data_IF_006444134102
#
_entry.id   IF_006444134102
#
_cell.length_a   1.000
_cell.length_b   1.000
_cell.length_c   1.000
_cell.angle_alpha   90.00
_cell.angle_beta   90.00
_cell.angle_gamma   90.00
#
_symmetry.space_group_name_H-M   'P 1'
#
loop_
_entity.id
_entity.type
_entity.pdbx_description
1 polymer ?
#
# COMPACT_ATOMS: atom_id res chain seq x y z
N UNK A 1 -21.59 0.74 -4.59
CA UNK A 1 -20.99 0.39 -3.77
C UNK A 1 -21.38 -0.27 -2.35
N UNK A 2 -20.59 -1.13 -1.72
CA UNK A 2 -21.17 -2.06 -0.10
C UNK A 2 -21.11 -0.70 0.66
N UNK A 3 -21.96 -0.73 1.02
CA UNK A 3 -22.07 0.26 2.48
C UNK A 3 -20.73 0.61 3.50
N UNK A 4 -20.52 -0.90 3.48
CA UNK A 4 -19.26 -0.91 4.53
C UNK A 4 -17.98 -0.52 3.72
N UNK A 5 -17.43 -0.13 2.36
CA UNK A 5 -16.64 0.29 1.96
C UNK A 5 -16.29 1.70 2.78
N UNK A 6 -14.50 1.34 3.05
CA UNK A 6 -14.37 2.53 3.88
C UNK A 6 -14.37 4.24 3.69
N UNK A 7 -14.47 4.56 2.51
CA UNK A 7 -14.59 5.93 2.25
C UNK A 7 -16.23 6.02 1.69
N UNK A 8 -16.88 5.51 2.06
CA UNK A 8 -18.80 5.89 1.82
C UNK A 8 -19.06 7.27 2.66
N UNK A 9 -19.26 7.79 1.71
CA UNK A 9 -20.12 9.59 2.49
C UNK A 9 -18.68 10.43 2.49
N UNK A 10 -17.52 9.90 2.58
CA UNK A 10 -16.04 10.57 2.67
C UNK A 10 -16.28 11.90 1.71
N UNK A 11 -16.41 13.37 1.80
CA UNK A 11 -15.90 14.60 1.03
C UNK A 11 -14.87 14.29 0.33
N UNK A 12 -14.95 13.96 -1.11
CA UNK A 12 -13.54 14.57 -1.66
C UNK A 12 -12.79 13.11 -1.73
N UNK A 13 -13.27 12.15 -1.57
CA UNK A 13 -12.74 10.74 -1.63
C UNK A 13 -13.86 9.99 -2.55
N UNK A 14 -13.04 8.69 -3.67
CA UNK A 14 -14.02 8.66 -4.43
C UNK A 14 -14.53 7.07 -3.26
N UNK A 15 -15.85 7.40 -2.92
CA UNK A 15 -16.26 5.80 -2.84
C UNK A 15 -15.88 4.54 -3.45
N UNK A 16 -15.45 4.33 -4.18
CA UNK A 16 -14.85 3.26 -4.83
C UNK A 16 -13.46 2.33 -4.42
N UNK A 17 -12.49 3.77 -3.89
CA UNK A 17 -11.35 3.69 -2.75
C UNK A 17 -11.79 2.07 -1.90
N UNK A 18 -10.76 1.41 -1.46
CA UNK A 18 -10.26 0.35 -0.58
C UNK A 18 -9.88 0.45 0.30
N UNK A 19 -7.91 0.82 0.03
CA UNK A 19 -6.63 1.55 0.45
C UNK A 19 -6.41 2.34 -0.63
N UNK A 20 -4.92 3.03 0.00
CA UNK A 20 -4.97 4.04 -0.75
C UNK A 20 -3.12 4.08 -0.56
N UNK A 21 -2.35 4.51 -0.99
CA UNK A 21 -0.28 4.59 -0.33
C UNK A 21 0.17 3.43 -1.29
N UNK A 22 -0.46 2.91 -2.13
CA UNK A 22 0.64 1.72 -3.16
C UNK A 22 0.80 2.47 -4.65
N UNK A 23 2.08 2.09 -4.97
CA UNK A 23 2.86 2.71 -6.24
C UNK A 23 2.13 1.86 -7.39
N UNK A 24 2.43 0.52 -7.52
CA UNK A 24 1.97 -0.17 -9.02
C UNK A 24 1.88 -1.84 -8.41
N UNK A 25 0.74 -1.91 -7.74
CA UNK A 25 -0.23 -3.43 -7.40
C UNK A 25 -0.10 -4.34 -8.79
N UNK A 26 1.00 -4.74 -8.34
CA UNK A 26 1.34 -5.93 -9.94
C UNK A 26 0.78 -7.12 -9.55
N UNK A 27 0.44 -7.66 -8.83
CA UNK A 27 0.07 -9.07 -8.35
C UNK A 27 -1.15 -9.14 -6.85
N UNK A 28 -2.21 -9.50 -6.71
CA UNK A 28 -2.80 -10.09 -5.75
C UNK A 28 -3.11 -11.22 -5.25
N UNK A 29 -3.63 -11.94 -4.56
CA UNK A 29 -3.94 -13.29 -4.20
C UNK A 29 -4.78 -13.43 -2.49
N UNK A 30 -6.29 -14.13 -2.41
CA UNK A 30 -6.86 -14.02 -1.04
C UNK A 30 -6.37 -15.40 -0.81
N UNK A 31 -6.08 -15.00 0.15
CA UNK A 31 -5.48 -16.20 1.29
C UNK A 31 -7.06 -17.08 2.28
N UNK A 32 -7.13 -18.00 1.27
CA UNK A 32 -9.29 -18.42 1.18
C UNK A 32 -9.38 -18.33 2.96
N UNK A 33 -8.72 -19.49 3.96
CA UNK A 33 -8.68 -19.33 5.13
C UNK A 33 -9.09 -18.25 6.26
N UNK A 34 -8.28 -17.03 5.65
CA UNK A 34 -8.37 -15.64 6.81
C UNK A 34 -9.43 -14.72 5.94
N UNK A 35 -9.31 -14.89 4.81
CA UNK A 35 -9.80 -13.72 4.04
C UNK A 35 -8.85 -12.66 3.34
N UNK A 36 -7.25 -12.39 4.25
CA UNK A 36 -6.47 -11.75 4.25
C UNK A 36 -6.36 -11.40 2.29
N UNK A 37 -6.25 -10.90 1.69
CA UNK A 37 -5.68 -10.04 0.74
C UNK A 37 -4.31 -9.36 0.96
N UNK A 38 -3.11 -10.61 0.16
CA UNK A 38 -2.13 -10.32 -0.06
C UNK A 38 -1.65 -9.64 -1.42
N UNK A 39 -0.91 -8.90 -1.47
CA UNK A 39 -0.24 -7.80 -2.37
C UNK A 39 0.84 -7.71 -2.65
N UNK A 40 1.27 -7.54 -4.03
CA UNK A 40 2.75 -7.60 -4.50
C UNK A 40 3.04 -6.15 -4.94
N UNK A 41 3.46 -4.80 -4.62
CA UNK A 41 3.81 -3.61 -5.01
C UNK A 41 5.37 -3.34 -5.52
N UNK A 42 5.33 -3.31 -6.88
CA UNK A 42 6.80 -2.63 -7.41
C UNK A 42 6.91 -1.33 -7.46
N UNK A 43 7.82 -1.27 -6.31
CA UNK A 43 8.70 0.37 -6.24
C UNK A 43 8.94 1.01 -7.29
N UNK A 44 9.07 2.41 -6.68
CA UNK A 44 9.93 3.10 -7.60
C UNK A 44 11.52 3.07 -8.34
N UNK A 45 12.11 3.22 -6.94
CA UNK A 45 13.57 3.09 -7.46
C UNK A 45 14.31 2.12 -6.13
N UNK A 46 13.70 2.26 -5.14
CA UNK A 46 14.16 1.29 -4.05
C UNK A 46 14.06 -0.01 -3.26
N UNK A 47 12.55 -0.15 -3.29
CA UNK A 47 11.99 -1.10 -2.50
C UNK A 47 10.81 -2.16 -3.73
N UNK A 48 10.87 -3.24 -3.25
CA UNK A 48 9.64 -4.15 -3.67
C UNK A 48 9.09 -3.99 -2.45
N UNK A 49 6.93 -4.65 -2.45
CA UNK A 49 6.73 -4.74 -1.22
C UNK A 49 5.72 -5.81 -1.44
N UNK A 50 5.23 -7.01 -0.13
CA UNK A 50 4.73 -7.66 0.02
C UNK A 50 3.57 -6.68 0.94
N UNK A 51 1.96 -6.72 0.94
CA UNK A 51 1.49 -6.10 1.86
C UNK A 51 0.35 -6.98 2.31
N UNK A 52 -0.36 -6.56 3.10
CA UNK A 52 -1.48 -7.36 3.26
C UNK A 52 -2.49 -6.26 3.75
N UNK A 53 -3.67 -6.10 2.15
CA UNK A 53 -4.26 -5.32 2.06
C UNK A 53 -5.73 -5.38 3.64
N UNK A 54 -5.94 -3.86 4.16
CA UNK A 54 -6.64 -3.63 5.10
C UNK A 54 -7.87 -2.61 4.56
N UNK A 55 -8.77 -2.45 4.76
CA UNK A 55 -9.89 -1.70 4.20
C UNK A 55 -9.17 -0.05 5.15
N UNK A 56 -9.08 0.64 4.40
CA UNK A 56 -8.57 2.14 4.70
C UNK A 56 -7.39 2.74 5.21
N UNK A 57 -6.57 1.07 4.41
CA UNK A 57 -5.18 0.92 4.46
C UNK A 57 -4.43 2.30 3.83
N UNK A 58 -3.31 2.59 4.09
CA UNK A 58 -2.74 3.37 3.59
C UNK A 58 -0.92 2.74 3.48
N UNK A 59 -0.61 2.99 2.49
CA UNK A 59 0.73 2.00 2.40
C UNK A 59 1.66 2.88 1.83
N UNK A 60 1.65 4.03 1.92
CA UNK A 60 2.44 4.94 1.99
C UNK A 60 3.14 5.76 0.92
N UNK A 61 3.02 5.51 -0.23
CA UNK A 61 3.56 5.60 -1.71
C UNK A 61 2.48 7.23 -1.41
N UNK A 62 3.25 8.20 -1.88
CA UNK A 62 4.38 8.31 -2.50
C UNK A 62 5.72 8.97 -1.34
N UNK A 63 5.45 8.84 -0.11
CA UNK A 63 6.08 9.21 0.89
C UNK A 63 7.64 8.43 1.35
N UNK A 64 6.84 6.84 1.01
CA UNK A 64 7.64 5.70 1.68
C UNK A 64 7.47 4.51 0.75
N UNK A 65 8.99 4.28 0.44
CA UNK A 65 9.55 2.92 0.17
C UNK A 65 10.15 2.19 0.75
N UNK A 66 9.29 0.59 1.24
CA UNK A 66 9.27 -0.32 2.02
C UNK A 66 10.15 0.81 3.93
N UNK A 67 10.92 0.15 3.85
CA UNK A 67 11.46 1.35 5.34
C UNK A 67 11.92 2.64 5.17
N UNK A 68 12.01 2.97 3.50
CA UNK A 68 12.81 4.32 3.50
C UNK A 68 11.49 5.53 3.05
N UNK A 69 12.43 6.67 3.53
CA UNK A 69 11.67 7.69 3.22
C UNK A 69 11.81 8.42 1.59
N UNK A 70 10.95 8.63 0.74
CA UNK A 70 11.20 9.03 -0.39
C UNK A 70 11.75 10.55 0.34
N UNK A 71 12.66 11.06 0.19
CA UNK A 71 13.60 12.26 0.17
C UNK A 71 12.91 13.38 -1.15
N UNK A 72 12.30 12.79 -2.51
CA UNK A 72 11.76 13.84 -3.25
C UNK A 72 10.41 14.44 -2.79
N UNK A 73 9.73 14.20 -1.95
CA UNK A 73 8.23 14.37 -1.62
C UNK A 73 8.41 15.40 -0.19
N UNK A 74 7.46 16.22 -0.02
CA UNK A 74 6.94 16.66 1.27
C UNK A 74 7.17 15.56 1.86
N UNK A 75 6.98 16.25 3.86
CA UNK A 75 6.60 15.78 4.37
C UNK A 75 5.11 15.03 4.26
N UNK A 76 4.78 13.98 4.65
CA UNK A 76 3.64 13.47 4.98
C UNK A 76 2.43 14.08 5.59
N UNK A 77 1.15 14.51 5.19
CA UNK A 77 0.42 15.40 6.00
C UNK A 77 0.33 14.85 7.74
N UNK A 78 0.58 15.91 8.34
CA UNK A 78 0.22 15.44 9.28
C UNK A 78 -0.58 14.67 10.39
N UNK A 79 -0.66 13.72 11.37
CA UNK A 79 -1.73 12.21 11.74
C UNK A 79 -1.61 11.90 10.46
N UNK A 80 -1.35 11.33 9.45
CA UNK A 80 -1.10 10.64 8.02
C UNK A 80 -0.70 9.05 9.14
N UNK A 81 -1.87 8.09 9.39
CA UNK A 81 -1.18 6.75 9.64
C UNK A 81 -1.02 6.11 8.50
N UNK A 82 0.35 5.37 8.65
CA UNK A 82 0.92 4.31 7.31
C UNK A 82 0.58 3.05 8.18
N UNK A 83 0.45 2.06 6.96
CA UNK A 83 0.24 0.17 7.01
C UNK A 83 1.83 -0.05 7.04
N UNK A 84 2.63 -0.39 7.73
CA UNK A 84 3.81 -1.19 6.81
C UNK A 84 3.98 -2.14 6.52
N UNK A 85 4.61 -2.55 5.28
CA UNK A 85 4.79 -3.35 4.28
C UNK A 85 4.84 -4.79 5.46
N UNK A 86 4.48 -6.41 5.10
CA UNK A 86 4.51 -7.26 5.49
C UNK A 86 5.83 -8.51 5.25
N UNK A 87 6.16 -8.38 4.09
CA UNK A 87 7.78 -7.82 3.65
C UNK A 87 8.10 -6.70 2.88
N UNK A 88 9.86 -6.40 2.76
CA UNK A 88 9.88 -5.56 1.58
C UNK A 88 11.16 -5.93 1.27
N UNK A 89 11.86 -5.58 0.06
CA UNK A 89 13.31 -6.19 -0.23
C UNK A 89 13.90 -5.23 -1.36
N UNK A 90 14.97 -4.96 -1.29
CA UNK A 90 15.82 -4.04 -2.06
C UNK A 90 15.95 -4.51 -3.53
N UNK A 91 16.12 -3.32 -4.16
CA UNK A 91 16.20 -3.80 -5.76
C UNK A 91 17.68 -4.01 -5.77
N UNK A 92 18.55 -3.55 -4.65
CA UNK A 92 20.29 -4.35 -4.81
C UNK A 92 20.62 -5.75 -4.10
N UNK A 93 19.20 -6.47 -3.79
CA UNK A 93 19.30 -8.02 -3.64
C UNK A 93 18.94 -8.74 -4.44
N UNK A 94 18.96 -7.94 -5.62
CA UNK A 94 18.27 -9.30 -6.75
C UNK A 94 16.97 -9.87 -6.93
N UNK A 95 15.94 -9.77 -5.39
CA UNK A 95 14.97 -10.55 -5.44
C UNK A 95 13.80 -9.77 -6.08
N UNK A 96 13.19 -9.93 -6.52
CA UNK A 96 11.62 -9.37 -7.75
C UNK A 96 10.69 -10.16 -6.93
N UNK A 97 9.60 -9.76 -6.39
CA UNK A 97 8.00 -10.02 -6.18
C UNK A 97 7.17 -9.82 -7.59
N UNK A 98 8.14 -10.66 -8.25
CA UNK A 98 7.02 -11.40 -9.42
C UNK A 98 6.67 -12.81 -9.22
#
# INVERSE_FOLDING_TARGET
MPSDNPYVGVSGVLPEIFTAGLRNPLRWSIDLPTGQIWEGDVGQDAYEEVNVITAGGNFGWPYYEGPSRNPNTAMPPAQTTFSAPAYSCAHNQGLCIT
#
